data_IF_873096160741
#
_entry.id   IF_873096160741
#
_cell.length_a   1.000
_cell.length_b   1.000
_cell.length_c   1.000
_cell.angle_alpha   90.00
_cell.angle_beta   90.00
_cell.angle_gamma   90.00
#
_symmetry.space_group_name_H-M   'P 1'
#
loop_
_entity.id
_entity.type
_entity.pdbx_description
1 polymer ?
#
# COMPACT_ATOMS: atom_id res chain seq x y z
N UNK A 1 0.03 12.90 -17.94
CA UNK A 1 -0.41 14.24 -18.31
C UNK A 1 -1.59 13.57 -17.14
N UNK A 2 -2.79 12.69 -17.33
CA UNK A 2 -3.72 12.51 -16.24
C UNK A 2 -3.20 12.27 -15.15
N UNK A 3 -2.07 12.08 -14.08
CA UNK A 3 -1.53 11.74 -13.35
C UNK A 3 -1.04 13.10 -12.30
N UNK A 4 -0.75 14.21 -13.22
CA UNK A 4 0.07 15.12 -12.69
C UNK A 4 -1.29 15.94 -12.86
N UNK A 5 -2.54 16.02 -13.03
CA UNK A 5 -3.57 16.57 -12.95
C UNK A 5 -4.40 16.18 -11.91
N UNK A 6 -4.31 14.49 -11.18
CA UNK A 6 -5.39 13.87 -10.56
C UNK A 6 -4.28 14.40 -9.38
N UNK A 7 -3.00 14.22 -9.53
CA UNK A 7 -2.00 15.06 -7.80
C UNK A 7 -2.16 16.52 -7.57
N UNK A 8 -2.50 17.44 -8.82
CA UNK A 8 -2.70 18.99 -8.14
C UNK A 8 -4.23 18.87 -7.70
N UNK A 9 -5.15 18.45 -8.57
CA UNK A 9 -6.93 18.46 -7.46
C UNK A 9 -7.04 17.80 -6.63
N UNK A 10 -5.82 16.89 -5.86
CA UNK A 10 -6.35 16.38 -4.73
C UNK A 10 -5.22 16.27 -3.38
N UNK A 11 -4.14 17.39 -4.40
CA UNK A 11 -3.02 17.77 -2.71
C UNK A 11 -3.58 18.66 -2.34
N UNK A 12 -5.36 19.03 -2.32
CA UNK A 12 -5.78 19.73 -0.99
C UNK A 12 -6.92 18.95 -0.14
N UNK A 13 -6.81 17.99 -0.48
CA UNK A 13 -8.01 16.98 0.43
C UNK A 13 -7.55 16.12 1.31
N UNK A 14 -7.31 16.28 2.96
CA UNK A 14 -6.65 15.76 3.96
C UNK A 14 -7.31 14.53 4.05
N UNK A 15 -8.20 13.80 3.11
CA UNK A 15 -9.05 12.09 4.05
C UNK A 15 -9.15 11.55 2.13
N UNK A 16 -8.61 12.59 1.13
CA UNK A 16 -9.15 11.59 -0.23
C UNK A 16 -9.16 10.27 -0.20
N UNK A 17 -8.26 9.55 0.40
CA UNK A 17 -9.00 7.92 0.50
C UNK A 17 -10.21 7.85 0.94
N UNK A 18 -10.88 7.98 2.39
CA UNK A 18 -12.13 7.40 2.74
C UNK A 18 -13.03 8.26 1.77
N UNK A 19 -12.59 9.40 1.39
CA UNK A 19 -13.82 10.29 0.41
C UNK A 19 -13.82 9.23 -0.68
N UNK A 20 -12.98 9.11 -1.48
CA UNK A 20 -12.40 8.36 -2.06
C UNK A 20 -13.39 6.80 -2.56
N UNK A 21 -13.22 6.10 -1.45
CA UNK A 21 -14.04 4.59 -1.17
C UNK A 21 -15.46 4.79 -1.18
N UNK A 22 -16.23 6.39 -0.10
CA UNK A 22 -17.20 6.06 0.31
C UNK A 22 -17.81 6.94 -1.01
N UNK A 23 -17.58 7.25 -2.34
CA UNK A 23 -18.07 7.77 -3.45
C UNK A 23 -17.91 6.59 -4.10
N UNK A 24 -17.14 5.61 -4.25
CA UNK A 24 -16.74 4.13 -4.68
C UNK A 24 -18.02 2.90 -4.58
N UNK A 25 -17.97 3.35 -3.24
CA UNK A 25 -19.17 2.07 -2.59
C UNK A 25 -20.52 2.62 -3.01
N UNK A 26 -21.03 3.86 -2.91
CA UNK A 26 -22.65 4.41 -3.14
C UNK A 26 -22.25 4.78 -4.92
N UNK A 27 -21.14 4.99 -5.53
CA UNK A 27 -21.64 4.51 -6.93
C UNK A 27 -21.69 3.43 -7.96
N UNK A 28 -21.04 2.30 -6.97
CA UNK A 28 -21.40 0.81 -7.06
C UNK A 28 -22.75 0.27 -6.88
N UNK A 29 -23.08 1.13 -5.46
CA UNK A 29 -24.43 0.66 -5.10
C UNK A 29 -25.30 1.28 -6.04
N UNK A 30 -25.38 2.57 -6.88
CA UNK A 30 -25.90 3.10 -7.84
C UNK A 30 -25.74 2.51 -9.29
N UNK A 31 -25.01 1.92 -9.95
CA UNK A 31 -25.12 1.33 -11.16
C UNK A 31 -25.52 0.07 -10.87
N UNK A 32 -25.35 -1.18 -9.67
CA UNK A 32 -25.69 -2.39 -10.11
C UNK A 32 -27.19 -2.21 -8.66
N UNK A 33 -27.80 -1.59 -8.88
CA UNK A 33 -29.54 -0.99 -8.25
C UNK A 33 -30.07 -2.08 -9.48
N UNK A 34 -29.93 -2.73 -10.59
CA UNK A 34 -30.76 -3.19 -11.31
C UNK A 34 -30.75 -4.70 -11.51
N UNK A 35 -29.42 -5.17 -11.02
CA UNK A 35 -28.71 -6.16 -10.75
C UNK A 35 -29.18 -7.27 -9.25
N UNK A 36 -29.14 -6.24 -8.28
CA UNK A 36 -29.61 -6.66 -7.07
C UNK A 36 -30.78 -6.03 -6.24
N UNK A 37 -31.36 -7.46 -6.29
CA UNK A 37 -33.14 -7.71 -5.10
C UNK A 37 -33.03 -7.03 -3.89
N UNK A 38 -32.06 -6.80 -3.44
CA UNK A 38 -31.49 -6.59 -1.83
C UNK A 38 -30.23 -6.22 -1.80
N UNK A 39 -30.09 -4.89 -1.68
CA UNK A 39 -28.86 -4.05 -1.64
C UNK A 39 -28.35 -4.46 -0.01
N UNK A 40 -29.16 -4.15 0.69
CA UNK A 40 -28.81 -4.37 2.62
C UNK A 40 -27.73 -5.23 2.66
N UNK A 41 -28.33 -6.90 2.41
CA UNK A 41 -27.56 -8.25 2.82
C UNK A 41 -26.20 -8.29 2.11
N UNK A 42 -26.38 -7.87 1.17
CA UNK A 42 -24.88 -7.54 -0.49
C UNK A 42 -24.13 -7.36 0.31
N UNK A 43 -24.36 -5.72 0.91
CA UNK A 43 -23.45 -4.92 1.33
C UNK A 43 -22.84 -5.37 2.68
N UNK A 44 -23.49 -5.67 3.38
CA UNK A 44 -23.50 -6.57 4.79
C UNK A 44 -22.33 -7.48 4.48
N UNK A 45 -22.53 -8.21 3.43
CA UNK A 45 -22.02 -9.66 3.01
C UNK A 45 -20.20 -8.90 2.62
N UNK A 46 -20.48 -8.24 2.32
CA UNK A 46 -19.29 -7.14 1.03
C UNK A 46 -18.53 -6.77 2.19
N UNK A 47 -19.49 -6.24 3.33
CA UNK A 47 -18.07 -6.12 4.40
C UNK A 47 -17.65 -6.69 5.41
N UNK A 48 -17.97 -7.38 6.02
CA UNK A 48 -17.49 -8.82 6.45
C UNK A 48 -16.48 -9.66 5.49
N UNK A 49 -17.01 -9.45 4.60
CA UNK A 49 -15.79 -10.03 3.34
C UNK A 49 -14.39 -9.41 3.11
N UNK A 50 -14.97 -7.91 3.48
CA UNK A 50 -13.73 -7.05 3.21
C UNK A 50 -12.82 -7.21 4.66
N UNK A 51 -13.13 -7.70 5.81
CA UNK A 51 -12.26 -7.08 6.66
C UNK A 51 -11.22 -8.63 6.73
N UNK A 52 -11.10 -9.14 6.32
CA UNK A 52 -10.33 -10.81 5.92
C UNK A 52 -9.43 -9.72 4.71
N UNK A 53 -9.72 -9.36 3.86
CA UNK A 53 -8.76 -8.85 2.92
C UNK A 53 -8.11 -7.35 3.36
N UNK A 54 -8.84 -6.51 4.15
CA UNK A 54 -7.72 -5.31 5.03
C UNK A 54 -7.28 -5.93 5.86
N UNK A 55 -7.49 -7.30 6.76
CA UNK A 55 -6.05 -7.51 7.23
C UNK A 55 -5.40 -8.29 7.29
N UNK A 56 -5.50 -9.11 5.92
CA UNK A 56 -3.95 -9.52 5.42
C UNK A 56 -3.37 -8.47 4.48
N UNK A 57 -3.86 -7.23 4.04
CA UNK A 57 -2.79 -6.03 3.30
C UNK A 57 -2.49 -5.57 4.53
N UNK A 58 -3.03 -5.35 5.70
CA UNK A 58 -2.74 -4.47 6.62
C UNK A 58 -1.32 -5.46 8.08
N UNK A 59 -1.51 -6.26 7.74
CA UNK A 59 -0.70 -7.38 8.16
C UNK A 59 0.42 -7.46 7.28
N UNK A 60 0.67 -7.41 6.08
CA UNK A 60 1.52 -7.58 5.35
C UNK A 60 2.73 -6.62 5.37
N UNK A 61 1.70 -5.01 5.27
CA UNK A 61 2.36 -3.70 5.39
C UNK A 61 3.07 -4.12 6.84
N UNK A 62 2.39 -4.05 8.10
CA UNK A 62 2.84 -4.41 9.39
C UNK A 62 4.25 -4.83 9.51
N UNK A 63 4.05 -6.10 9.26
CA UNK A 63 5.46 -7.16 8.92
C UNK A 63 6.61 -6.72 8.22
N UNK A 64 6.18 -5.80 6.95
CA UNK A 64 7.33 -5.15 5.97
C UNK A 64 8.25 -4.03 7.07
N UNK A 65 7.27 -3.06 7.90
CA UNK A 65 7.42 -1.83 8.92
C UNK A 65 8.60 -2.82 10.21
N UNK A 66 8.07 -3.47 10.80
CA UNK A 66 8.96 -4.52 11.69
C UNK A 66 10.41 -5.10 10.87
N UNK A 67 10.39 -5.49 10.09
CA UNK A 67 11.69 -6.39 9.12
C UNK A 67 12.28 -5.02 8.86
N UNK A 68 11.91 -3.79 8.15
CA UNK A 68 12.90 -2.24 7.79
C UNK A 68 13.35 -2.46 9.57
N UNK A 69 12.51 -2.16 10.24
CA UNK A 69 13.35 -2.15 11.68
C UNK A 69 14.57 -2.94 12.53
N UNK A 70 13.82 -4.02 11.80
CA UNK A 70 14.95 -5.03 12.54
C UNK A 70 16.62 -5.32 12.34
N UNK A 71 17.07 -5.71 13.08
CA UNK A 71 18.76 -6.00 12.85
C UNK A 71 19.10 -6.71 11.68
N UNK A 72 18.30 -7.87 11.11
CA UNK A 72 18.46 -8.66 10.53
C UNK A 72 18.64 -7.89 8.87
N UNK A 73 18.04 -7.01 8.68
CA UNK A 73 17.55 -5.96 7.64
C UNK A 73 19.06 -5.71 7.41
N UNK A 74 19.64 -5.07 8.40
CA UNK A 74 20.98 -3.58 8.19
C UNK A 74 22.11 -4.51 8.22
N UNK A 75 22.32 -5.77 9.00
CA UNK A 75 23.55 -6.69 8.66
C UNK A 75 23.38 -7.34 7.30
N UNK A 76 21.96 -7.56 6.50
CA UNK A 76 21.64 -7.95 4.95
C UNK A 76 22.27 -6.88 4.55
N UNK A 77 22.07 -5.11 4.36
CA UNK A 77 22.36 -4.01 4.01
C UNK A 77 23.98 -3.95 4.02
N UNK A 78 24.31 -4.17 5.65
CA UNK A 78 26.22 -4.30 5.12
C UNK A 78 26.73 -5.35 4.46
N UNK A 79 26.16 -6.30 4.64
CA UNK A 79 26.88 -7.57 3.53
C UNK A 79 26.85 -7.11 2.30
N UNK A 80 26.08 -6.82 1.57
CA UNK A 80 25.75 -6.04 0.41
C UNK A 80 26.47 -4.99 -0.19
N UNK A 81 26.79 -3.58 0.66
CA UNK A 81 27.30 -2.60 0.75
C UNK A 81 28.30 -3.07 0.87
N UNK A 82 29.12 -3.79 1.37
CA UNK A 82 30.34 -4.46 1.43
C UNK A 82 31.36 -5.15 0.08
N UNK A 83 30.26 -5.36 -0.77
CA UNK A 83 30.88 -6.14 -2.03
C UNK A 83 30.89 -4.45 -2.50
N UNK A 84 32.69 -4.50 -3.51
CA UNK A 84 32.69 -3.28 -4.41
C UNK A 84 32.19 -3.24 -5.81
N UNK A 85 30.77 -1.78 -5.20
CA UNK A 85 30.07 -1.62 -6.41
C UNK A 85 29.46 -0.55 -6.03
N UNK A 86 28.11 -0.42 -6.64
CA UNK A 86 27.43 0.98 -6.68
C UNK A 86 26.52 1.33 -5.41
N UNK A 87 26.99 2.41 -4.90
CA UNK A 87 26.03 3.05 -3.33
C UNK A 87 24.31 2.38 -3.43
N UNK A 88 23.88 2.61 -4.83
CA UNK A 88 22.46 1.87 -5.10
C UNK A 88 21.86 0.66 -5.13
N UNK A 89 23.10 0.05 -4.86
CA UNK A 89 22.69 -1.82 -4.51
C UNK A 89 21.90 -1.65 -3.38
N UNK A 90 22.50 -1.47 -2.07
CA UNK A 90 22.00 -1.47 -0.99
C UNK A 90 20.40 -1.17 -0.89
N UNK A 91 20.43 0.28 -1.26
CA UNK A 91 18.73 0.78 -0.90
C UNK A 91 17.89 0.02 -2.29
N UNK A 92 18.32 -0.59 -3.16
CA UNK A 92 17.40 -1.17 -3.82
C UNK A 92 17.06 -2.60 -3.78
N UNK A 93 18.17 -3.46 -3.03
CA UNK A 93 17.70 -4.60 -2.56
C UNK A 93 16.79 -4.28 -1.76
N UNK A 94 16.71 -3.68 -0.56
CA UNK A 94 16.18 -3.49 0.75
C UNK A 94 14.61 -2.73 0.21
N UNK A 95 14.51 -1.94 -1.16
CA UNK A 95 13.14 -1.84 -1.81
C UNK A 95 12.64 -2.81 -2.30
N UNK A 96 13.17 -3.95 -2.96
CA UNK A 96 12.93 -4.79 -3.66
C UNK A 96 12.21 -6.11 -2.42
N UNK A 97 13.21 -6.06 -1.26
CA UNK A 97 12.99 -7.06 -0.35
C UNK A 97 11.57 -6.47 0.06
N UNK A 98 11.09 -5.39 0.80
CA UNK A 98 10.24 -5.02 1.54
C UNK A 98 9.10 -4.81 0.29
N UNK A 99 9.28 -4.64 -0.54
CA UNK A 99 8.27 -4.63 -1.89
C UNK A 99 7.86 -6.29 -2.02
N UNK A 100 8.40 -6.83 -1.73
CA UNK A 100 8.23 -8.48 -1.78
C UNK A 100 7.24 -8.97 -0.75
N UNK A 101 7.49 -8.35 0.48
CA UNK A 101 6.64 -8.29 1.46
C UNK A 101 5.30 -7.33 2.02
N UNK A 102 5.29 -6.11 1.49
CA UNK A 102 4.37 -5.40 1.22
C UNK A 102 3.41 -5.39 0.39
N UNK A 103 3.80 -5.98 -0.90
CA UNK A 103 2.84 -6.01 -1.99
C UNK A 103 3.08 -5.03 -2.72
N UNK A 104 3.59 -3.84 -2.48
CA UNK A 104 3.41 -2.83 -3.29
C UNK A 104 4.55 -1.99 -3.48
N UNK A 105 4.83 -1.51 -4.46
CA UNK A 105 6.29 -0.77 -4.85
C UNK A 105 6.17 0.63 -4.51
N UNK A 106 5.23 1.02 -4.69
CA UNK A 106 5.10 2.42 -3.86
C UNK A 106 5.37 2.87 -2.10
N UNK A 107 4.84 1.90 -1.69
CA UNK A 107 4.76 2.10 -0.35
C UNK A 107 6.43 1.70 0.53
N UNK A 108 6.96 0.42 -0.49
CA UNK A 108 8.56 0.06 -0.30
C UNK A 108 9.19 1.12 -0.56
N UNK A 109 9.11 1.99 -1.08
CA UNK A 109 9.91 3.03 -1.79
C UNK A 109 10.14 3.88 -1.16
N UNK A 110 8.95 4.59 -0.18
CA UNK A 110 9.04 5.92 0.64
C UNK A 110 9.33 5.21 2.01
N UNK A 111 9.47 3.95 2.40
CA UNK A 111 9.51 3.23 3.63
C UNK A 111 10.88 2.88 3.39
N UNK A 112 11.76 2.50 2.66
CA UNK A 112 12.95 2.42 2.03
C UNK A 112 13.58 4.10 2.18
N UNK A 113 13.23 5.08 1.61
CA UNK A 113 13.56 6.64 1.25
C UNK A 113 13.50 7.15 3.00
N UNK A 114 12.51 6.91 4.09
CA UNK A 114 11.99 7.49 5.02
C UNK A 114 13.42 6.46 5.81
N UNK A 115 14.06 5.35 5.67
CA UNK A 115 15.48 4.55 6.58
C UNK A 115 16.41 4.82 5.99
N UNK A 116 16.96 5.42 4.62
CA UNK A 116 17.94 5.67 4.47
C UNK A 116 18.31 7.78 4.23
N UNK A 117 17.09 8.31 4.74
CA UNK A 117 17.21 9.93 5.02
C UNK A 117 17.29 9.88 6.28
#
# INVERSE_FOLDING_TARGET
MTLIIIIILFSKVDHLILIALTVAIVMLSIIFRPYIKEQMPLLNAGANGSIGSAFATSSSVAFGSVLTASLAFMIIQHAITSIPGSPLIGPSVAAALLSAVTDSASDSLGIVMNSIA
#
